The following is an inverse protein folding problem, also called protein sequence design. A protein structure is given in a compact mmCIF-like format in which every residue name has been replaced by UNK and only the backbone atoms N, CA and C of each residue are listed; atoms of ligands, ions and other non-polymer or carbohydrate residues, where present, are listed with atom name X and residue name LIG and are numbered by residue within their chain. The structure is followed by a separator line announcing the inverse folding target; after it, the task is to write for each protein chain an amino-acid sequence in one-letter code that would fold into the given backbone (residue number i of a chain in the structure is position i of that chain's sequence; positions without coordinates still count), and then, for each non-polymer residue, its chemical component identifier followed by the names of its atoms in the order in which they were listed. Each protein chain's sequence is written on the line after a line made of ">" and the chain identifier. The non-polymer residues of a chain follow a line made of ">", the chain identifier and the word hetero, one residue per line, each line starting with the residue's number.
data_IF_077033198475
#
_entry.id   IF_077033198475
#
_cell.length_a   1.000
_cell.length_b   1.000
_cell.length_c   1.000
_cell.angle_alpha   90.00
_cell.angle_beta   90.00
_cell.angle_gamma   90.00
#
_symmetry.space_group_name_H-M   'P 1'
#
loop_
_entity.id
_entity.type
_entity.pdbx_description
1 polymer ?
#
# COMPACT_ATOMS: atom_id res chain seq x y z
N UNK A 1 -14.71 13.65 19.49
CA UNK A 1 -14.35 12.17 19.30
C UNK A 1 -15.20 11.15 18.66
N UNK A 2 -14.12 10.53 18.04
CA UNK A 2 -14.89 9.81 16.74
C UNK A 2 -14.09 8.62 16.47
N UNK A 3 -15.19 7.44 16.68
CA UNK A 3 -14.31 5.67 16.10
C UNK A 3 -14.42 6.10 14.49
N UNK A 4 -12.90 5.79 14.29
CA UNK A 4 -13.02 5.49 12.75
C UNK A 4 -14.11 4.62 11.89
N UNK A 5 -14.90 5.28 10.62
CA UNK A 5 -15.13 4.54 9.94
C UNK A 5 -14.53 3.28 9.18
N UNK A 6 -15.05 2.55 8.89
CA UNK A 6 -14.69 0.83 7.96
C UNK A 6 -13.82 1.30 6.81
N UNK A 7 -14.01 2.00 6.08
CA UNK A 7 -12.84 2.82 5.03
C UNK A 7 -11.89 3.06 5.82
N UNK A 8 -11.74 3.92 6.96
CA UNK A 8 -10.60 4.57 7.86
C UNK A 8 -9.91 3.42 8.38
N UNK A 9 -10.42 1.92 8.68
CA UNK A 9 -9.83 1.36 9.08
C UNK A 9 -9.41 -0.03 8.58
N UNK A 10 -9.98 -0.17 7.11
CA UNK A 10 -9.25 -0.80 5.95
C UNK A 10 -8.21 -0.40 5.43
N UNK A 11 -8.42 0.90 5.39
CA UNK A 11 -6.98 2.00 4.95
C UNK A 11 -5.81 1.84 5.44
N UNK A 12 -5.80 1.87 7.19
CA UNK A 12 -4.91 1.77 8.00
C UNK A 12 -4.35 -0.01 8.50
N UNK A 13 -5.15 -0.99 7.37
CA UNK A 13 -5.06 -2.26 8.30
C UNK A 13 -5.35 -2.51 9.19
N UNK A 14 -6.21 -1.77 10.31
CA UNK A 14 -7.02 -1.52 11.39
C UNK A 14 -8.05 -2.10 11.79
N UNK A 15 -8.04 -3.28 12.96
CA UNK A 15 -9.11 -4.12 13.11
C UNK A 15 -9.71 -2.78 14.34
N UNK A 16 -9.49 -1.48 14.94
CA UNK A 16 -9.63 -1.08 15.53
C UNK A 16 -9.30 0.38 15.71
N UNK A 17 -10.37 1.71 15.59
CA UNK A 17 -9.26 2.78 15.85
C UNK A 17 -10.25 4.04 16.02
N UNK A 18 -9.08 5.07 16.56
CA UNK A 18 -10.26 6.76 16.82
C UNK A 18 -9.52 7.11 16.83
N UNK A 19 -10.18 8.47 16.88
CA UNK A 19 -9.31 10.05 16.66
C UNK A 19 -9.73 10.90 17.50
N UNK A 20 -9.38 12.38 18.07
CA UNK A 20 -9.90 13.34 18.99
C UNK A 20 -9.03 14.39 18.38
N UNK A 21 -9.33 15.67 18.50
CA UNK A 21 -9.15 16.73 18.71
C UNK A 21 -8.16 17.33 20.06
N UNK A 22 -6.87 17.62 20.07
CA UNK A 22 -5.93 18.31 21.09
C UNK A 22 -6.76 19.29 21.67
N UNK A 23 -7.23 19.62 22.74
CA UNK A 23 -7.85 20.82 22.95
C UNK A 23 -6.30 21.38 23.60
N UNK A 24 -6.73 22.90 24.12
CA UNK A 24 -5.72 23.97 24.18
C UNK A 24 -5.00 23.61 25.61
N UNK A 25 -6.14 23.11 26.50
CA UNK A 25 -6.22 22.78 27.95
C UNK A 25 -4.77 21.22 27.80
N UNK A 26 -4.94 20.54 26.87
CA UNK A 26 -3.77 18.91 27.03
C UNK A 26 -2.83 19.61 26.21
N UNK A 27 -3.11 20.45 24.99
CA UNK A 27 -1.06 20.36 24.80
C UNK A 27 -0.44 21.66 25.37
N UNK A 28 -0.99 22.52 25.98
CA UNK A 28 -0.25 23.31 27.30
C UNK A 28 -0.55 23.32 28.67
N UNK A 29 -1.44 22.77 29.42
CA UNK A 29 -1.56 23.13 30.61
C UNK A 29 -1.36 21.46 31.15
N UNK A 30 -2.03 20.29 30.54
CA UNK A 30 -1.79 18.99 30.74
C UNK A 30 -1.20 18.28 31.02
N UNK A 31 -0.52 18.92 29.01
CA UNK A 31 0.12 17.87 28.35
C UNK A 31 0.24 16.49 28.74
N UNK A 32 -1.29 16.52 28.18
CA UNK A 32 -1.45 14.81 28.20
C UNK A 32 -2.95 14.97 27.05
N UNK A 33 -2.97 13.66 26.47
CA UNK A 33 -4.13 13.47 25.81
C UNK A 33 -5.09 12.43 26.95
N UNK A 34 -6.67 13.21 26.98
CA UNK A 34 -7.53 12.51 28.07
C UNK A 34 -7.72 10.82 26.97
N UNK A 35 -7.83 10.18 27.32
CA UNK A 35 -8.58 8.65 26.91
C UNK A 35 -9.88 8.37 27.74
N UNK A 36 -10.71 8.89 27.60
CA UNK A 36 -12.27 8.73 28.48
C UNK A 36 -13.31 8.30 27.53
N UNK A 37 -13.11 7.94 26.27
CA UNK A 37 -14.62 7.68 25.62
C UNK A 37 -13.76 6.47 24.28
N UNK A 38 -13.89 6.39 23.31
CA UNK A 38 -13.34 5.33 22.27
C UNK A 38 -12.15 5.47 22.22
N UNK A 39 -11.26 6.34 22.51
CA UNK A 39 -9.78 6.02 22.50
C UNK A 39 -9.59 4.76 23.22
N UNK A 40 -10.53 4.72 24.64
CA UNK A 40 -9.79 3.40 25.63
C UNK A 40 -10.78 2.16 25.37
N UNK A 41 -12.01 2.12 24.30
CA UNK A 41 -11.98 0.93 23.95
C UNK A 41 -11.08 0.73 23.03
N UNK A 42 -10.45 1.45 22.16
CA UNK A 42 -9.38 1.07 21.50
C UNK A 42 -8.33 -0.08 22.08
N UNK A 43 -7.69 1.05 23.05
CA UNK A 43 -6.49 0.72 24.18
C UNK A 43 -6.65 -0.63 24.38
N UNK A 44 -8.09 -0.91 25.27
CA UNK A 44 -8.53 -2.21 25.73
C UNK A 44 -8.52 -3.69 25.16
N UNK A 45 -8.45 -3.47 23.68
CA UNK A 45 -8.13 -4.54 22.44
C UNK A 45 -6.59 -5.30 22.90
N UNK A 46 -5.54 -4.11 23.44
CA UNK A 46 -4.10 -4.79 23.32
C UNK A 46 -3.64 -4.85 24.88
N UNK A 47 -4.36 -3.85 26.24
CA UNK A 47 -3.88 -3.75 26.87
C UNK A 47 -4.85 -3.60 28.03
N UNK A 48 -4.67 -4.31 29.15
CA UNK A 48 -5.40 -4.65 30.36
C UNK A 48 -5.17 -3.16 31.23
N UNK A 49 -6.55 -2.10 31.03
CA UNK A 49 -6.75 -1.43 31.68
C UNK A 49 -6.66 -1.66 33.04
N UNK A 50 -6.90 -2.54 33.74
CA UNK A 50 -6.53 -2.57 35.41
C UNK A 50 -5.77 -2.72 35.98
N UNK A 51 -4.44 -2.62 35.38
CA UNK A 51 -3.31 -2.98 35.35
C UNK A 51 -2.05 -1.42 35.32
N UNK A 52 -2.96 -0.82 34.82
CA UNK A 52 -2.40 1.03 34.90
C UNK A 52 -2.70 1.33 36.22
N UNK A 53 -1.51 1.83 36.96
CA UNK A 53 -1.40 2.71 37.92
C UNK A 53 -2.62 3.80 38.21
N UNK A 54 -2.66 4.12 39.52
CA UNK A 54 -3.81 5.34 39.99
C UNK A 54 -2.99 6.30 40.67
N UNK A 55 -2.47 7.41 40.54
CA UNK A 55 -2.17 8.44 41.15
C UNK A 55 -2.79 8.34 42.81
N UNK A 56 -2.12 8.84 43.44
CA UNK A 56 -2.94 8.61 45.52
C UNK A 56 -3.60 7.29 45.87
N UNK A 57 -3.34 6.32 45.65
CA UNK A 57 -3.14 5.33 45.53
C UNK A 57 -2.34 4.59 47.15
N UNK A 58 -2.76 3.37 47.65
CA UNK A 58 -1.70 3.01 48.66
C UNK A 58 -0.02 3.32 48.13
N UNK A 59 0.06 2.43 47.25
CA UNK A 59 1.31 2.90 46.61
C UNK A 59 1.48 3.77 45.18
N UNK A 60 2.25 4.46 45.30
CA UNK A 60 2.08 5.66 44.15
C UNK A 60 3.53 5.67 43.47
N UNK A 61 2.96 5.09 42.90
CA UNK A 61 3.97 4.08 41.73
C UNK A 61 3.80 5.53 40.41
N UNK A 62 4.24 6.08 40.60
CA UNK A 62 4.44 7.41 39.35
C UNK A 62 4.31 7.08 38.32
N UNK A 63 5.09 6.28 37.93
CA UNK A 63 5.59 6.15 36.86
C UNK A 63 5.73 4.84 35.84
N UNK A 64 4.56 4.22 35.88
CA UNK A 64 3.71 3.11 34.71
C UNK A 64 3.92 3.30 33.58
N UNK A 65 5.00 2.72 32.39
CA UNK A 65 4.64 3.58 31.41
C UNK A 65 4.41 2.21 30.70
N UNK A 66 4.15 2.31 29.61
CA UNK A 66 3.39 1.01 28.79
C UNK A 66 4.08 1.54 27.35
N UNK A 67 3.98 0.28 26.60
CA UNK A 67 4.67 0.47 25.25
C UNK A 67 3.41 0.71 23.75
N UNK A 68 4.36 1.89 23.14
CA UNK A 68 3.38 2.35 22.15
C UNK A 68 4.15 1.88 20.77
N UNK A 69 3.45 1.99 19.78
CA UNK A 69 4.08 2.08 18.56
C UNK A 69 3.66 3.44 17.99
N UNK A 70 5.01 4.52 17.80
CA UNK A 70 4.42 5.80 17.34
C UNK A 70 4.70 5.83 15.94
N UNK A 71 3.31 6.17 15.16
CA UNK A 71 3.21 6.18 13.64
C UNK A 71 3.80 7.51 12.81
N UNK A 72 4.83 7.37 12.02
CA UNK A 72 5.06 8.33 11.15
C UNK A 72 3.71 8.99 10.13
N UNK A 73 3.35 10.56 10.15
CA UNK A 73 1.75 10.38 9.56
C UNK A 73 1.78 10.55 7.72
N UNK A 74 3.80 10.83 7.88
CA UNK A 74 4.11 11.05 6.40
C UNK A 74 4.21 9.48 5.45
N UNK A 75 4.37 8.48 6.59
CA UNK A 75 4.80 6.90 6.18
C UNK A 75 3.85 6.06 7.37
N UNK A 76 2.82 6.06 7.08
CA UNK A 76 1.85 4.98 7.67
C UNK A 76 2.84 3.61 8.66
N UNK A 77 3.80 3.07 7.61
CA UNK A 77 4.33 2.03 7.42
C UNK A 77 5.77 1.87 8.65
N UNK A 78 6.18 3.41 8.63
CA UNK A 78 6.99 3.66 9.66
C UNK A 78 6.55 3.96 11.24
N UNK A 79 7.25 3.17 12.13
CA UNK A 79 6.85 3.41 13.22
C UNK A 79 8.00 2.98 14.40
N UNK A 80 8.12 3.36 15.79
CA UNK A 80 8.86 3.53 16.83
C UNK A 80 8.32 3.10 17.79
N UNK A 81 9.11 1.70 18.48
CA UNK A 81 8.31 1.82 19.46
C UNK A 81 8.77 2.10 20.96
N UNK A 82 7.82 3.06 21.61
CA UNK A 82 8.29 4.02 22.39
C UNK A 82 7.46 4.20 23.96
N UNK A 83 7.91 4.04 25.34
CA UNK A 83 7.34 4.09 26.25
C UNK A 83 6.71 5.11 26.63
N UNK A 84 5.34 5.29 27.07
CA UNK A 84 4.56 7.00 27.11
C UNK A 84 4.11 6.25 28.35
N UNK A 85 4.41 7.63 29.50
CA UNK A 85 3.80 7.38 30.85
C UNK A 85 1.89 7.61 30.32
N UNK A 86 0.87 6.43 31.10
CA UNK A 86 -0.21 6.34 31.13
C UNK A 86 -0.58 5.93 32.77
N UNK A 87 -1.66 7.06 32.90
CA UNK A 87 -2.04 6.81 34.18
C UNK A 87 -3.43 7.53 34.13
N UNK A 88 -4.21 6.69 35.42
CA UNK A 88 -5.66 7.32 36.38
C UNK A 88 -5.16 8.50 36.97
N UNK A 89 -5.17 9.80 36.70
CA UNK A 89 -4.97 10.94 37.86
C UNK A 89 -5.43 11.17 38.85
N UNK A 90 -6.45 10.65 39.53
CA UNK A 90 -7.22 10.14 40.34
C UNK A 90 -7.03 8.99 40.78
N UNK A 91 -7.19 8.84 42.41
CA UNK A 91 -7.74 7.65 42.96
C UNK A 91 -9.01 6.52 42.77
N UNK A 92 -10.05 7.93 42.22
CA UNK A 92 -11.29 7.17 41.91
C UNK A 92 -11.80 7.93 40.64
N UNK A 93 -12.75 7.29 39.73
CA UNK A 93 -13.00 7.55 38.55
C UNK A 93 -12.33 7.20 37.31
N UNK A 94 -12.65 7.76 36.18
CA UNK A 94 -12.68 6.22 35.12
C UNK A 94 -11.44 7.22 33.82
N UNK A 95 -10.77 8.35 34.39
CA UNK A 95 -10.49 9.32 33.09
C UNK A 95 -8.93 9.01 33.32
N UNK A 96 -8.75 7.97 31.94
CA UNK A 96 -7.18 8.14 31.70
C UNK A 96 -6.55 9.28 30.83
N UNK A 97 -5.30 9.30 31.49
CA UNK A 97 -4.42 10.31 30.58
C UNK A 97 -3.01 9.60 29.92
N UNK A 98 -3.12 9.76 28.76
CA UNK A 98 -0.91 9.36 27.98
C UNK A 98 -0.59 10.46 28.07
N UNK A 99 0.82 10.57 28.17
CA UNK A 99 1.27 11.76 28.77
C UNK A 99 2.11 12.35 27.92
N UNK A 100 1.86 13.22 26.92
CA UNK A 100 3.00 14.34 26.24
C UNK A 100 4.46 14.16 26.47
N UNK A 101 5.49 13.99 25.31
CA UNK A 101 7.36 14.49 25.93
C UNK A 101 7.59 14.43 24.91
N UNK A 102 7.99 15.42 24.58
CA UNK A 102 9.01 15.98 23.48
C UNK A 102 10.18 15.40 23.12
N UNK A 103 10.81 14.91 24.53
CA UNK A 103 11.75 14.07 24.48
C UNK A 103 12.12 12.46 24.18
N UNK A 104 11.11 12.28 23.47
CA UNK A 104 10.50 10.71 22.29
C UNK A 104 9.38 11.07 21.49
N UNK A 105 9.42 12.36 20.99
CA UNK A 105 8.84 12.95 19.47
C UNK A 105 7.38 12.59 19.66
N UNK A 106 7.20 12.34 21.04
CA UNK A 106 5.62 12.35 21.35
C UNK A 106 4.70 13.52 21.87
N UNK A 107 4.63 14.66 20.91
CA UNK A 107 4.16 15.94 21.30
C UNK A 107 3.23 15.93 20.55
N UNK A 108 2.00 16.89 20.67
CA UNK A 108 0.41 17.48 20.47
C UNK A 108 0.13 18.56 20.45
N UNK A 109 -0.07 19.57 19.64
CA UNK A 109 0.04 21.16 20.05
C UNK A 109 -1.49 21.24 19.37
N UNK A 110 -2.23 22.11 20.22
CA UNK A 110 -3.48 22.61 20.10
C UNK A 110 -3.93 22.36 19.06
N UNK A 111 -5.12 21.85 18.39
CA UNK A 111 -5.94 21.56 17.42
C UNK A 111 -5.21 20.35 16.69
N UNK A 112 -3.90 19.89 16.54
CA UNK A 112 -3.87 18.67 16.14
C UNK A 112 -4.28 17.37 16.60
N UNK A 113 -4.37 16.69 15.63
CA UNK A 113 -5.56 15.37 15.97
C UNK A 113 -4.79 14.25 16.03
N UNK A 114 -5.30 13.70 17.84
CA UNK A 114 -4.91 12.84 18.27
C UNK A 114 -5.13 11.38 17.24
N UNK A 115 -4.15 10.09 17.09
CA UNK A 115 -4.83 8.79 16.87
C UNK A 115 -4.43 8.09 17.22
N UNK A 116 -5.42 6.69 17.59
CA UNK A 116 -5.04 5.61 18.11
C UNK A 116 -5.60 4.31 17.16
N UNK A 117 -5.01 3.59 17.12
CA UNK A 117 -5.41 2.58 16.17
C UNK A 117 -4.32 0.85 16.68
N UNK A 118 -5.64 0.20 16.60
CA UNK A 118 -4.57 -1.61 16.49
C UNK A 118 -4.49 -1.87 15.29
N UNK A 119 -3.58 -2.88 15.32
CA UNK A 119 -3.48 -3.80 13.88
C UNK A 119 -3.67 -5.12 14.66
N UNK A 120 -3.89 -6.66 13.76
CA UNK A 120 -3.84 -7.81 14.27
C UNK A 120 -2.64 -8.21 14.38
N UNK A 121 -1.66 -7.77 13.71
CA UNK A 121 -0.51 -8.35 13.56
C UNK A 121 0.51 -7.72 14.34
N UNK A 122 0.19 -6.79 15.22
CA UNK A 122 1.18 -5.89 16.18
C UNK A 122 0.54 -5.91 17.46
N UNK A 123 1.29 -6.71 18.53
CA UNK A 123 1.67 -6.49 19.91
C UNK A 123 1.46 -5.40 20.56
N UNK A 124 1.19 -4.33 19.97
CA UNK A 124 0.99 -2.42 20.77
C UNK A 124 0.07 -1.74 19.68
N UNK A 125 -0.65 -0.96 20.56
CA UNK A 125 -1.49 -0.17 19.92
C UNK A 125 -0.48 1.05 19.51
N UNK A 126 -1.15 1.65 18.04
CA UNK A 126 -0.39 2.59 17.44
C UNK A 126 -0.96 3.76 17.45
N UNK A 127 0.03 5.09 18.22
CA UNK A 127 -0.67 5.95 18.27
C UNK A 127 0.26 7.42 17.41
N UNK A 128 -0.56 8.45 17.94
CA UNK A 128 0.50 9.12 16.97
C UNK A 128 -0.27 11.00 16.92
N UNK A 129 0.18 11.86 16.31
CA UNK A 129 -0.50 13.46 16.42
C UNK A 129 -0.55 14.07 14.60
N UNK A 130 -1.39 14.32 13.87
CA UNK A 130 -1.49 14.61 12.40
C UNK A 130 -1.88 15.90 12.61
N UNK A 131 -1.11 17.14 12.04
CA UNK A 131 -1.59 18.31 12.20
C UNK A 131 -2.95 18.72 11.78
N UNK A 132 -3.94 19.27 12.20
CA UNK A 132 -5.53 19.69 11.03
C UNK A 132 -4.98 20.00 9.89
N UNK A 133 -4.00 20.94 9.53
CA UNK A 133 -3.95 21.01 8.28
C UNK A 133 -3.59 19.92 7.06
N UNK A 134 -2.86 18.77 7.63
CA UNK A 134 -2.17 17.61 6.91
C UNK A 134 -3.41 16.77 6.69
N UNK A 135 -4.75 16.72 7.80
CA UNK A 135 -5.78 15.30 7.65
C UNK A 135 -6.00 15.22 6.90
N UNK A 136 -6.59 15.65 6.22
CA UNK A 136 -7.38 15.64 4.64
C UNK A 136 -6.09 14.77 3.37
N UNK A 137 -4.86 15.59 3.40
CA UNK A 137 -3.88 15.09 2.88
C UNK A 137 -3.44 13.37 3.38
N UNK A 138 -3.26 13.21 4.60
CA UNK A 138 -3.41 12.14 5.31
C UNK A 138 -4.02 10.96 4.74
N UNK A 139 -5.27 11.15 4.67
CA UNK A 139 -6.33 10.35 4.10
C UNK A 139 -6.30 10.28 2.76
N UNK A 140 -6.54 11.41 1.67
CA UNK A 140 -6.36 11.33 0.50
C UNK A 140 -5.28 10.61 0.11
N UNK A 141 -3.98 10.46 0.64
CA UNK A 141 -2.50 9.80 0.29
C UNK A 141 -2.96 8.33 0.59
N UNK A 142 -3.70 7.72 1.65
CA UNK A 142 -3.88 6.50 2.09
C UNK A 142 -4.73 5.72 1.37
N UNK A 143 -5.81 6.58 0.76
CA UNK A 143 -6.41 6.36 -0.34
C UNK A 143 -6.28 6.14 -1.56
N UNK A 144 -5.20 7.07 -2.37
CA UNK A 144 -4.70 6.70 -3.37
C UNK A 144 -3.91 5.52 -3.46
N UNK A 145 -2.98 4.95 -2.18
CA UNK A 145 -2.29 4.02 -2.47
C UNK A 145 -2.91 2.72 -1.74
N UNK A 146 -3.70 2.74 -1.43
CA UNK A 146 -4.52 1.63 -1.58
C UNK A 146 -5.79 1.55 -3.15
N UNK A 147 -5.70 2.19 -3.58
CA UNK A 147 -6.55 2.01 -5.10
C UNK A 147 -4.99 1.69 -5.83
N UNK A 148 -4.06 2.36 -5.87
CA UNK A 148 -3.06 1.50 -6.62
C UNK A 148 -2.57 0.87 -6.43
N UNK A 149 -2.71 0.07 -5.05
CA UNK A 149 -2.16 -1.54 -4.67
C UNK A 149 -3.42 -2.58 -5.01
N UNK A 150 -4.53 -1.89 -5.14
CA UNK A 150 -5.84 -2.57 -5.33
C UNK A 150 -5.54 -3.07 -7.30
N UNK A 151 -5.17 -2.32 -7.61
CA UNK A 151 -5.27 -1.92 -9.18
C UNK A 151 -3.64 -3.34 -9.51
N UNK A 152 -2.48 -2.71 -8.87
CA UNK A 152 -1.24 -3.59 -9.34
C UNK A 152 -1.82 -5.03 -8.88
N UNK A 153 -2.22 -5.11 -7.78
CA UNK A 153 -2.86 -6.89 -7.26
C UNK A 153 -3.88 -7.32 -8.28
N UNK A 154 -4.69 -6.43 -8.39
CA UNK A 154 -5.77 -7.43 -9.62
C UNK A 154 -4.82 -7.32 -10.80
N UNK A 155 -4.05 -6.81 -11.59
CA UNK A 155 -3.07 -6.81 -12.78
C UNK A 155 -2.27 -7.99 -12.61
N UNK A 156 -1.90 -8.21 -11.54
CA UNK A 156 -0.66 -8.93 -11.18
C UNK A 156 -1.53 -10.46 -10.86
N UNK A 157 -2.67 -10.59 -10.68
CA UNK A 157 -3.64 -12.16 -10.88
C UNK A 157 -3.33 -12.17 -12.11
N UNK A 158 -4.40 -10.76 -12.72
CA UNK A 158 -4.77 -11.90 -14.57
C UNK A 158 -3.33 -11.80 -15.23
N UNK A 159 -2.07 -11.25 -15.21
CA UNK A 159 -1.17 -11.47 -15.80
C UNK A 159 -0.29 -12.71 -15.49
N UNK A 160 -0.30 -13.03 -14.16
CA UNK A 160 0.22 -14.32 -14.03
C UNK A 160 -1.08 -15.68 -13.95
N UNK A 161 -2.18 -15.44 -14.79
CA UNK A 161 -2.87 -16.45 -15.23
C UNK A 161 -2.28 -16.20 -16.71
N UNK A 162 -2.86 -15.24 -17.52
CA UNK A 162 -1.74 -15.15 -18.79
C UNK A 162 -0.92 -15.62 -19.18
N UNK A 163 0.42 -15.26 -17.99
CA UNK A 163 1.81 -16.53 -18.13
C UNK A 163 1.28 -17.95 -18.73
N UNK A 164 0.40 -18.67 -17.10
CA UNK A 164 0.49 -19.99 -17.22
C UNK A 164 -0.29 -19.97 -18.92
N UNK A 165 -1.36 -19.60 -19.10
CA UNK A 165 -2.14 -19.92 -20.19
C UNK A 165 -0.87 -20.16 -21.52
N UNK A 166 -0.24 -19.21 -21.67
CA UNK A 166 0.53 -18.78 -23.04
C UNK A 166 1.89 -20.13 -22.72
N UNK A 167 1.74 -20.99 -21.46
CA UNK A 167 2.52 -21.67 -21.48
C UNK A 167 2.25 -23.24 -21.64
N UNK A 168 1.21 -23.26 -21.41
CA UNK A 168 0.05 -24.06 -21.78
C UNK A 168 0.04 -24.20 -23.73
N UNK A 169 -0.21 -23.40 -24.18
CA UNK A 169 -0.85 -23.00 -25.35
C UNK A 169 1.33 -23.20 -25.86
N UNK A 170 2.20 -23.28 -25.55
CA UNK A 170 3.18 -23.34 -26.38
C UNK A 170 3.76 -24.86 -25.95
N UNK A 171 3.04 -25.29 -24.89
CA UNK A 171 3.38 -26.73 -24.75
C UNK A 171 2.17 -28.25 -25.78
N UNK A 172 1.32 -26.89 -26.68
CA UNK A 172 0.86 -27.73 -27.05
C UNK A 172 -0.77 -28.63 -26.17
N UNK A 173 -1.19 -27.61 -24.90
CA UNK A 173 -1.70 -28.09 -24.13
C UNK A 173 -3.21 -27.36 -23.95
N UNK A 174 -4.26 -28.04 -23.88
CA UNK A 174 -5.59 -27.23 -24.67
C UNK A 174 -6.03 -26.80 -23.03
N UNK A 175 -6.15 -25.43 -22.92
CA UNK A 175 -6.73 -24.54 -21.83
C UNK A 175 -8.05 -23.82 -21.50
N UNK A 176 -8.39 -24.88 -20.41
CA UNK A 176 -10.14 -24.67 -20.12
C UNK A 176 -10.38 -23.51 -19.25
N UNK A 177 -10.38 -22.36 -19.56
CA UNK A 177 -10.52 -21.14 -18.88
C UNK A 177 -11.74 -20.48 -18.73
N UNK A 178 -12.32 -20.86 -17.26
CA UNK A 178 -13.72 -20.13 -16.35
C UNK A 178 -13.34 -19.09 -16.04
N UNK A 179 -13.37 -17.69 -16.15
CA UNK A 179 -13.38 -16.11 -15.34
C UNK A 179 -13.93 -15.16 -16.50
N UNK A 180 -14.33 -14.18 -15.85
CA UNK A 180 -15.13 -12.80 -16.46
C UNK A 180 -13.46 -12.26 -16.63
N UNK A 181 -12.78 -12.33 -18.07
CA UNK A 181 -11.75 -11.44 -18.29
C UNK A 181 -11.51 -11.02 -19.85
N UNK A 182 -11.40 -10.22 -20.31
CA UNK A 182 -11.18 -9.92 -21.59
C UNK A 182 -10.63 -10.83 -22.58
N UNK A 183 -11.22 -11.41 -23.57
CA UNK A 183 -9.77 -12.76 -24.20
C UNK A 183 -8.57 -12.56 -24.97
N UNK A 184 -7.96 -12.89 -24.46
CA UNK A 184 -6.51 -12.77 -24.88
C UNK A 184 -6.03 -13.94 -25.96
N UNK A 185 -4.94 -13.25 -26.80
CA UNK A 185 -4.57 -14.67 -27.75
C UNK A 185 -3.62 -14.74 -27.69
N UNK A 186 -3.06 -15.73 -27.19
CA UNK A 186 -1.55 -16.37 -26.66
C UNK A 186 -0.84 -16.64 -27.59
N UNK A 187 -1.44 -16.71 -29.19
CA UNK A 187 -0.27 -16.34 -30.52
C UNK A 187 0.21 -15.17 -30.66
N UNK A 188 -0.82 -14.18 -29.66
CA UNK A 188 0.01 -13.00 -30.40
C UNK A 188 1.07 -12.61 -29.25
N UNK A 189 0.72 -13.43 -27.57
CA UNK A 189 2.15 -13.29 -26.90
C UNK A 189 3.21 -14.02 -27.62
N UNK A 190 3.28 -14.94 -28.22
CA UNK A 190 4.24 -16.09 -28.74
C UNK A 190 4.74 -15.17 -29.42
N UNK A 191 3.91 -14.91 -30.68
CA UNK A 191 4.93 -13.99 -31.44
C UNK A 191 5.82 -12.79 -31.01
N UNK A 192 5.34 -12.59 -30.13
CA UNK A 192 6.00 -10.81 -30.05
C UNK A 192 7.23 -11.41 -29.09
N UNK A 193 7.22 -12.08 -28.07
CA UNK A 193 8.81 -13.47 -27.46
C UNK A 193 9.19 -13.78 -28.84
N UNK A 194 8.65 -14.31 -29.53
CA UNK A 194 9.50 -14.92 -31.03
C UNK A 194 10.18 -13.53 -31.74
N UNK A 195 9.43 -12.53 -31.92
CA UNK A 195 9.98 -10.66 -32.57
C UNK A 195 11.14 -11.30 -32.09
N UNK A 196 11.00 -10.61 -30.49
CA UNK A 196 12.00 -10.38 -30.00
C UNK A 196 13.46 -10.67 -29.70
N UNK A 197 13.51 -12.11 -30.31
CA UNK A 197 14.46 -13.04 -30.49
C UNK A 197 14.92 -13.80 -28.88
N UNK A 198 13.36 -14.02 -27.95
CA UNK A 198 13.84 -14.17 -26.74
C UNK A 198 14.79 -13.32 -25.76
N UNK A 199 14.56 -11.90 -25.99
CA UNK A 199 15.27 -11.50 -25.36
C UNK A 199 14.27 -10.54 -24.90
N UNK A 200 15.00 -9.66 -23.68
CA UNK A 200 14.21 -8.52 -22.79
C UNK A 200 14.42 -7.52 -23.66
N UNK A 201 13.37 -6.81 -24.00
CA UNK A 201 13.21 -5.73 -24.62
C UNK A 201 13.84 -4.56 -23.34
N UNK A 202 13.73 -4.57 -22.13
CA UNK A 202 14.60 -3.50 -20.86
C UNK A 202 15.59 -3.58 -21.33
N UNK A 203 16.54 -4.42 -21.41
CA UNK A 203 18.10 -4.76 -21.71
C UNK A 203 18.21 -6.48 -22.53
N UNK A 204 18.59 -6.19 -23.44
CA UNK A 204 18.81 -7.86 -24.22
C UNK A 204 19.92 -8.34 -23.44
N UNK A 205 20.72 -7.96 -22.52
CA UNK A 205 21.71 -8.88 -21.55
C UNK A 205 21.34 -9.28 -20.93
N UNK A 206 19.99 -9.30 -20.41
CA UNK A 206 19.27 -10.33 -19.40
C UNK A 206 19.20 -11.53 -19.76
N UNK A 207 19.84 -12.40 -19.45
CA UNK A 207 20.06 -13.78 -19.65
C UNK A 207 18.86 -14.50 -18.56
N UNK A 208 18.05 -15.44 -18.95
CA UNK A 208 17.51 -16.50 -17.90
C UNK A 208 17.45 -17.65 -18.39
N UNK A 209 16.77 -19.10 -17.70
CA UNK A 209 17.07 -20.08 -17.94
C UNK A 209 16.14 -20.13 -19.17
N UNK A 210 16.91 -21.59 -19.76
CA UNK A 210 16.61 -22.30 -21.26
C UNK A 210 15.18 -22.85 -21.13
N UNK A 211 14.13 -22.01 -22.17
CA UNK A 211 12.38 -23.08 -21.60
C UNK A 211 12.63 -24.65 -22.39
N UNK A 212 12.38 -25.34 -21.53
CA UNK A 212 12.25 -26.78 -22.30
C UNK A 212 11.43 -27.09 -23.59
N UNK A 213 10.76 -26.05 -23.73
CA UNK A 213 9.44 -25.97 -24.86
C UNK A 213 9.88 -25.01 -26.17
N UNK A 214 10.49 -24.63 -25.29
CA UNK A 214 10.78 -23.48 -27.34
C UNK A 214 12.87 -23.77 -27.06
N UNK A 215 13.09 -23.94 -26.37
CA UNK A 215 14.73 -24.53 -26.54
C UNK A 215 15.51 -22.61 -26.61
N UNK A 216 14.99 -22.24 -25.94
CA UNK A 216 15.48 -20.42 -26.46
C UNK A 216 15.79 -19.90 -24.52
N UNK A 217 16.11 -18.72 -24.45
CA UNK A 217 15.67 -18.32 -23.06
C UNK A 217 14.40 -17.96 -22.86
N UNK A 218 13.77 -18.01 -21.52
CA UNK A 218 12.71 -17.55 -21.16
C UNK A 218 12.72 -16.51 -20.73
N UNK A 219 11.21 -15.97 -21.35
CA UNK A 219 10.50 -14.76 -21.69
C UNK A 219 9.29 -14.87 -20.82
N UNK A 220 9.12 -13.71 -20.36
CA UNK A 220 7.12 -13.54 -20.24
C UNK A 220 6.31 -11.99 -20.87
N UNK A 221 5.18 -12.46 -21.57
CA UNK A 221 4.50 -11.84 -22.59
C UNK A 221 3.75 -10.73 -21.95
N UNK A 222 4.05 -9.28 -21.58
CA UNK A 222 3.69 -8.02 -20.88
C UNK A 222 2.75 -7.13 -21.87
N UNK A 223 1.47 -7.16 -21.26
CA UNK A 223 0.99 -5.93 -22.13
C UNK A 223 1.16 -4.83 -21.35
N UNK A 224 1.94 -4.04 -22.11
CA UNK A 224 2.30 -2.41 -21.61
C UNK A 224 1.51 -1.26 -21.18
N UNK A 225 -0.05 -1.34 -21.90
CA UNK A 225 -0.90 -1.22 -21.35
C UNK A 225 -1.81 -2.27 -20.90
N UNK A 226 -2.27 -2.07 -19.39
CA UNK A 226 -2.67 -3.70 -18.64
C UNK A 226 -4.28 -3.64 -19.27
N UNK A 227 -4.69 -5.30 -19.49
CA UNK A 227 -5.80 -5.32 -19.99
C UNK A 227 -7.17 -5.02 -19.23
N UNK A 228 -6.80 -4.81 -17.69
CA UNK A 228 -8.23 -4.56 -17.36
C UNK A 228 -8.30 -3.08 -17.45
N UNK A 229 -7.77 -2.46 -18.57
CA UNK A 229 -8.09 -0.72 -19.08
C UNK A 229 -8.89 -0.86 -19.99
N UNK A 230 -9.17 -2.77 -21.12
CA UNK A 230 -9.93 -2.49 -22.27
C UNK A 230 -11.20 -1.51 -22.08
N UNK A 231 -11.91 -1.58 -21.30
CA UNK A 231 -13.30 -0.69 -21.31
C UNK A 231 -12.59 0.59 -21.90
N UNK A 232 -11.85 1.24 -21.21
CA UNK A 232 -11.19 2.82 -21.58
C UNK A 232 -10.55 2.40 -23.35
N UNK A 233 -10.76 1.57 -23.83
CA UNK A 233 -10.42 1.73 -25.69
C UNK A 233 -11.40 0.61 -26.47
N UNK A 234 -12.82 1.49 -26.11
CA UNK A 234 -13.85 0.49 -26.70
C UNK A 234 -13.39 0.59 -28.39
N UNK A 235 -12.74 1.39 -29.35
CA UNK A 235 -12.77 1.00 -30.64
C UNK A 235 -11.57 -0.12 -30.87
N UNK A 236 -10.69 -0.21 -29.71
CA UNK A 236 -9.21 -0.68 -29.88
C UNK A 236 -8.78 -1.64 -29.33
N UNK A 237 -8.46 -3.31 -29.45
CA UNK A 237 -8.22 -3.92 -28.85
C UNK A 237 -6.60 -3.85 -28.20
N UNK A 238 -6.86 -3.99 -26.93
CA UNK A 238 -5.68 -3.74 -26.29
C UNK A 238 -4.41 -4.82 -26.62
N UNK A 239 -5.36 -6.11 -26.53
CA UNK A 239 -4.74 -7.83 -26.87
C UNK A 239 -3.88 -7.62 -28.57
N UNK A 240 -2.99 -6.78 -28.20
CA UNK A 240 -2.48 -6.66 -30.10
C UNK A 240 -0.96 -6.18 -30.05
N UNK A 241 0.27 -6.75 -30.70
CA UNK A 241 1.57 -7.06 -30.66
C UNK A 241 2.02 -5.52 -30.79
N UNK A 242 1.53 -4.36 -30.80
CA UNK A 242 2.12 -2.96 -30.50
C UNK A 242 2.02 -3.14 -29.05
N UNK A 243 1.13 -3.48 -28.17
CA UNK A 243 0.98 -3.45 -26.95
C UNK A 243 1.80 -4.68 -26.05
N UNK A 244 2.27 -5.59 -26.78
CA UNK A 244 3.09 -6.65 -25.84
C UNK A 244 4.13 -6.73 -26.01
N UNK A 245 5.14 -6.37 -24.76
CA UNK A 245 6.66 -6.63 -24.75
C UNK A 245 7.02 -7.86 -24.50
N UNK A 246 8.45 -7.93 -24.89
CA UNK A 246 8.96 -9.49 -24.09
C UNK A 246 9.87 -9.27 -22.83
N UNK A 247 10.00 -9.64 -21.81
CA UNK A 247 10.19 -9.46 -20.40
C UNK A 247 11.16 -10.19 -19.51
N UNK A 248 12.18 -10.42 -19.06
CA UNK A 248 12.76 -11.42 -18.39
C UNK A 248 11.90 -11.43 -17.10
N UNK A 249 12.13 -12.55 -16.40
CA UNK A 249 10.77 -12.55 -15.40
C UNK A 249 11.38 -11.21 -13.93
N UNK A 250 12.59 -10.58 -13.71
CA UNK A 250 12.58 -10.18 -12.71
C UNK A 250 12.47 -8.59 -13.58
N UNK A 251 12.23 -8.14 -14.67
CA UNK A 251 12.13 -6.58 -15.35
C UNK A 251 10.52 -6.84 -15.50
N UNK A 252 9.61 -7.55 -15.92
CA UNK A 252 8.36 -8.12 -15.52
C UNK A 252 7.96 -7.69 -14.37
N UNK A 253 8.19 -8.69 -13.39
CA UNK A 253 8.20 -8.32 -11.36
C UNK A 253 8.31 -6.71 -11.09
N UNK A 254 9.27 -6.07 -11.35
CA UNK A 254 10.05 -5.09 -11.35
C UNK A 254 8.89 -3.71 -11.61
N UNK A 255 8.22 -3.95 -12.52
CA UNK A 255 7.27 -3.10 -13.39
C UNK A 255 5.80 -3.28 -12.26
N UNK A 256 5.70 -4.34 -11.84
CA UNK A 256 4.51 -4.39 -11.41
C UNK A 256 4.86 -3.91 -9.70
N UNK A 257 5.99 -4.71 -8.97
CA UNK A 257 6.26 -4.58 -7.58
C UNK A 257 7.46 -3.67 -7.54
N UNK A 258 8.24 -2.99 -8.20
CA UNK A 258 9.13 -2.31 -8.04
C UNK A 258 8.62 -1.10 -7.38
N UNK A 259 9.44 0.37 -6.88
CA UNK A 259 9.21 1.71 -6.86
C UNK A 259 8.75 2.69 -7.39
N UNK A 260 8.42 3.49 -7.54
CA UNK A 260 7.95 4.39 -8.45
C UNK A 260 9.03 4.38 -9.57
N UNK A 261 10.48 4.87 -8.83
CA UNK A 261 11.80 5.12 -9.25
C UNK A 261 12.11 3.85 -10.59
N UNK A 262 11.64 2.55 -10.03
CA UNK A 262 12.15 1.32 -10.97
C UNK A 262 10.98 1.25 -11.95
N UNK A 263 9.40 1.60 -11.39
CA UNK A 263 8.92 1.42 -12.40
C UNK A 263 8.91 2.71 -13.22
N UNK A 264 8.97 3.92 -13.41
CA UNK A 264 8.96 4.71 -14.33
C UNK A 264 10.60 5.11 -15.32
N UNK A 265 11.25 4.13 -14.59
CA UNK A 265 12.67 4.25 -16.06
C UNK A 265 12.14 2.31 -16.64
N UNK A 266 11.79 1.43 -16.02
CA UNK A 266 11.39 0.93 -17.06
C UNK A 266 9.96 1.31 -18.11
N UNK A 267 9.44 1.75 -17.59
CA UNK A 267 7.70 1.93 -18.60
C UNK A 267 8.49 3.17 -20.01
N UNK A 268 9.90 4.09 -18.80
CA UNK A 268 10.44 5.03 -20.34
C UNK A 268 10.69 4.50 -21.19
N UNK A 269 11.51 2.89 -20.77
CA UNK A 269 12.90 2.32 -21.80
C UNK A 269 11.68 1.66 -22.90
N UNK A 270 10.04 1.16 -22.21
CA UNK A 270 8.92 0.69 -23.18
C UNK A 270 8.64 1.05 -23.82
N UNK A 271 7.61 2.26 -23.25
CA UNK A 271 7.29 3.32 -24.10
C UNK A 271 8.11 4.09 -25.10
N UNK A 272 9.27 4.39 -25.19
CA UNK A 272 10.21 4.75 -26.03
C UNK A 272 10.02 3.65 -27.62
N UNK A 273 9.96 1.96 -27.07
CA UNK A 273 10.45 1.13 -27.84
C UNK A 273 9.49 0.88 -28.47
N UNK A 274 7.78 1.05 -28.05
CA UNK A 274 6.33 1.58 -28.58
C UNK A 274 5.89 2.23 -28.14
N UNK A 275 6.48 3.47 -28.81
CA UNK A 275 6.01 4.81 -28.99
C UNK A 275 5.00 4.76 -30.00
N UNK A 276 5.38 4.53 -31.48
CA UNK A 276 4.46 4.91 -32.41
C UNK A 276 2.72 4.11 -32.26
N UNK A 277 3.22 2.72 -31.84
CA UNK A 277 1.94 1.93 -31.45
C UNK A 277 0.96 2.69 -30.24
N UNK A 278 1.92 3.06 -29.36
CA UNK A 278 0.91 3.60 -27.85
C UNK A 278 0.66 5.16 -28.09
N UNK A 279 0.95 5.79 -29.38
CA UNK A 279 0.25 7.18 -29.63
C UNK A 279 -1.18 6.62 -30.17
N UNK A 280 -0.89 5.71 -31.29
CA UNK A 280 -2.33 5.37 -32.01
C UNK A 280 -3.31 5.06 -31.10
N UNK A 281 -3.12 4.63 -29.86
CA UNK A 281 -4.12 4.43 -28.66
C UNK A 281 -4.21 5.47 -28.16
N UNK A 282 -3.83 6.54 -28.60
CA UNK A 282 -3.68 7.86 -27.71
C UNK A 282 -3.25 7.78 -26.19
N UNK A 283 -2.03 7.24 -25.94
CA UNK A 283 -1.46 6.63 -24.96
C UNK A 283 -0.12 7.73 -24.89
N UNK A 284 0.06 8.56 -23.93
CA UNK A 284 0.95 9.87 -23.75
C UNK A 284 2.04 8.85 -22.59
N UNK A 285 3.58 9.12 -22.37
CA UNK A 285 3.73 8.88 -21.01
C UNK A 285 3.40 8.78 -20.04
N UNK A 286 2.64 10.33 -19.38
CA UNK A 286 2.18 10.61 -18.18
C UNK A 286 1.12 9.44 -17.97
N UNK A 287 0.01 9.08 -19.02
CA UNK A 287 -0.83 8.05 -19.27
C UNK A 287 -0.73 6.81 -18.81
N UNK A 288 0.84 6.83 -19.54
CA UNK A 288 1.25 5.14 -18.94
C UNK A 288 1.80 4.98 -18.14
N UNK A 289 2.03 5.71 -17.15
CA UNK A 289 2.55 6.19 -15.55
C UNK A 289 1.59 5.78 -14.85
N UNK A 290 0.22 6.78 -15.14
CA UNK A 290 -0.66 6.42 -14.05
C UNK A 290 -1.66 5.55 -13.99
N UNK A 291 -1.47 4.54 -15.24
CA UNK A 291 -1.98 3.04 -15.02
C UNK A 291 -1.47 2.15 -14.55
N UNK A 292 0.06 2.75 -13.97
CA UNK A 292 0.99 2.04 -13.12
C UNK A 292 1.00 2.47 -11.96
N UNK A 293 0.33 3.63 -11.56
CA UNK A 293 0.21 4.35 -9.84
C UNK A 293 1.07 5.00 -9.59
N UNK A 294 2.02 5.51 -10.96
CA UNK A 294 3.08 6.20 -11.19
C UNK A 294 2.92 7.60 -11.45
N UNK A 295 3.20 8.75 -10.39
CA UNK A 295 3.34 10.20 -10.49
C UNK A 295 4.67 10.57 -11.56
N UNK A 296 3.95 11.07 -12.46
CA UNK A 296 4.97 11.87 -13.63
C UNK A 296 5.59 12.64 -13.41
#
# INVERSE_FOLDING_TARGET
>A
MAMMSGKQLQLLGATCGAYSVVTEREATGDRSVTLDMDEKSVLAQKMDLGSIARRGGVTDDRSVRQWFSIFNPYNIFDSSMIHIPIVYPKSTGNELRLYMQGSIDFLGNAGDVFVIFCRESEQFPRVGFIRAADWDTFWGNLNYVSEVNSTIYIQDIDDNQYQQSLLATQAGIPVQQSYTAYPRNSGLAKQAIEMSGFTCEVDPRHHTFRSPVTGQNFMEAHHLIPMSHQASFPYDSLDRLGNIVSLCPCCHKAIHLGDSSVRKELLWTLFNKKAHALQQLGVNFETLCSLYGVSS
#
